data_IF_234649195068
#
_entry.id   IF_234649195068
#
_cell.length_a   1.000
_cell.length_b   1.000
_cell.length_c   1.000
_cell.angle_alpha   90.00
_cell.angle_beta   90.00
_cell.angle_gamma   90.00
#
_symmetry.space_group_name_H-M   'P 1'
#
loop_
_entity.id
_entity.type
_entity.pdbx_description
1 polymer ?
#
# COMPACT_ATOMS: atom_id res chain seq x y z
N UNK A 1 9.27 -2.92 13.72
CA UNK A 1 8.32 -3.45 13.69
C UNK A 1 6.77 -3.04 14.33
N UNK A 2 7.20 -2.34 15.38
CA UNK A 2 6.42 -2.00 16.51
C UNK A 2 5.43 -0.53 15.70
N UNK A 3 6.62 0.35 15.44
CA UNK A 3 6.34 1.24 14.53
C UNK A 3 5.24 1.08 13.53
N UNK A 4 5.77 -0.01 12.56
CA UNK A 4 4.92 -0.35 11.20
C UNK A 4 3.21 -0.78 11.80
N UNK A 5 3.27 -1.06 12.70
CA UNK A 5 2.07 -1.89 12.93
C UNK A 5 0.99 -1.10 13.46
N UNK A 6 1.57 -0.37 14.37
CA UNK A 6 0.99 1.20 14.52
C UNK A 6 0.23 1.81 13.04
N UNK A 7 1.43 2.49 12.63
CA UNK A 7 0.97 3.10 11.31
C UNK A 7 -0.35 2.08 10.65
N UNK A 8 0.16 1.11 10.21
CA UNK A 8 -1.26 0.44 9.74
C UNK A 8 -2.48 0.40 10.20
N UNK A 9 -2.13 0.19 11.94
CA UNK A 9 -3.61 0.53 12.22
C UNK A 9 -4.27 1.74 12.20
N UNK A 10 -3.22 2.77 12.50
CA UNK A 10 -3.93 4.29 12.40
C UNK A 10 -4.16 4.05 10.57
N UNK A 11 -3.93 3.80 9.81
CA UNK A 11 -4.57 4.22 8.48
C UNK A 11 -5.56 3.18 7.94
N UNK A 12 -5.80 1.77 8.58
CA UNK A 12 -7.03 1.19 8.83
C UNK A 12 -8.09 1.45 9.04
N UNK A 13 -8.24 2.44 10.03
CA UNK A 13 -9.78 3.59 10.13
C UNK A 13 -10.44 4.27 9.20
N UNK A 14 -8.79 5.14 8.35
CA UNK A 14 -8.91 6.17 7.46
C UNK A 14 -8.94 5.71 5.86
N UNK A 15 -8.90 4.40 5.53
CA UNK A 15 -8.86 3.99 4.77
C UNK A 15 -10.12 3.90 3.73
N UNK A 16 -10.43 4.52 2.88
CA UNK A 16 -11.99 4.73 2.17
C UNK A 16 -13.01 3.96 3.29
N UNK A 17 -13.20 5.20 4.12
CA UNK A 17 -14.24 5.15 5.24
C UNK A 17 -15.25 5.20 4.79
N UNK A 18 -16.09 5.00 3.51
CA UNK A 18 -17.40 5.11 3.25
C UNK A 18 -17.39 3.47 2.73
N UNK A 19 -16.81 2.72 2.69
CA UNK A 19 -16.52 1.59 2.16
C UNK A 19 -17.27 0.39 3.14
N UNK A 20 -18.17 0.24 3.04
CA UNK A 20 -18.40 -0.84 3.95
C UNK A 20 -17.64 -2.03 4.45
N UNK A 21 -16.87 -2.82 3.32
CA UNK A 21 -16.08 -3.29 3.74
C UNK A 21 -15.02 -3.77 4.33
N UNK A 22 -14.39 -2.18 4.87
CA UNK A 22 -13.19 -1.91 5.03
C UNK A 22 -13.22 -1.09 6.23
N UNK A 23 -14.78 -1.10 6.44
CA UNK A 23 -14.94 -0.30 7.60
C UNK A 23 -14.31 -1.23 9.22
N UNK A 24 -14.05 -0.90 10.14
CA UNK A 24 -14.45 -1.69 11.42
C UNK A 24 -15.40 -2.58 11.32
N UNK A 25 -15.42 -4.00 11.93
CA UNK A 25 -16.26 -5.52 11.22
C UNK A 25 -16.78 -5.57 10.24
N UNK A 26 -15.83 -4.85 9.10
CA UNK A 26 -16.12 -5.07 7.89
C UNK A 26 -15.18 -6.19 7.47
N UNK A 27 -15.73 -7.24 6.29
CA UNK A 27 -14.83 -8.34 6.03
C UNK A 27 -13.53 -8.41 5.05
N UNK A 28 -13.15 -7.27 5.03
CA UNK A 28 -11.38 -6.82 3.85
C UNK A 28 -11.38 -5.70 5.16
N UNK A 29 -11.58 -5.74 6.52
CA UNK A 29 -10.85 -4.98 7.25
C UNK A 29 -9.46 -5.56 7.79
N UNK A 30 -9.79 -6.97 8.64
CA UNK A 30 -8.58 -7.97 8.72
C UNK A 30 -7.56 -8.01 7.30
N UNK A 31 -8.49 -8.51 6.90
CA UNK A 31 -7.56 -9.02 5.44
C UNK A 31 -6.66 -7.74 4.92
N UNK A 32 -7.04 -6.69 4.99
CA UNK A 32 -6.67 -5.17 4.84
C UNK A 32 -5.22 -5.12 5.63
N UNK A 33 -5.48 -4.86 6.83
CA UNK A 33 -4.29 -5.62 7.78
C UNK A 33 -2.92 -6.65 7.78
N UNK A 34 -3.75 -7.87 7.28
CA UNK A 34 -3.16 -8.58 7.28
C UNK A 34 -1.70 -8.82 5.90
N UNK A 35 -2.76 -8.37 4.99
CA UNK A 35 -1.64 -7.95 3.63
C UNK A 35 -0.53 -6.47 3.88
N UNK A 36 -0.79 -5.89 4.38
CA UNK A 36 0.15 -4.60 4.53
C UNK A 36 1.07 -5.21 5.45
N UNK A 37 0.76 -5.77 6.48
CA UNK A 37 1.56 -6.43 7.37
C UNK A 37 2.59 -7.73 7.06
N UNK A 38 1.82 -8.18 5.87
CA UNK A 38 2.61 -8.96 5.13
C UNK A 38 3.84 -8.53 4.21
N UNK A 39 3.11 -7.85 3.36
CA UNK A 39 4.19 -6.67 2.82
C UNK A 39 5.26 -6.29 3.64
N UNK A 40 4.98 -5.93 4.88
CA UNK A 40 5.75 -4.89 5.15
C UNK A 40 6.88 -5.94 5.78
N UNK A 41 6.69 -6.56 6.43
CA UNK A 41 7.62 -8.01 6.64
C UNK A 41 8.35 -8.54 5.49
N UNK A 42 7.58 -9.16 4.25
CA UNK A 42 8.69 -9.16 2.93
C UNK A 42 9.47 -8.38 2.49
N UNK A 43 9.10 -6.99 2.68
CA UNK A 43 10.22 -5.65 2.63
C UNK A 43 10.07 -4.98 3.10
N UNK A 44 11.22 -5.18 4.57
CA UNK A 44 11.24 -4.75 5.74
C UNK A 44 12.58 -3.53 5.28
N UNK A 45 13.67 -3.61 3.82
CA UNK A 45 14.13 -2.09 3.61
C UNK A 45 13.32 -1.46 3.03
N UNK A 46 12.09 -1.48 2.82
CA UNK A 46 10.88 -0.27 2.07
C UNK A 46 9.93 -0.13 3.75
N UNK A 47 9.80 -1.22 4.49
CA UNK A 47 8.71 -1.10 5.27
C UNK A 47 7.34 -0.62 4.96
N UNK A 48 6.30 -0.34 5.63
CA UNK A 48 4.76 0.59 5.22
C UNK A 48 5.19 2.10 5.38
N UNK A 49 4.63 2.94 4.30
CA UNK A 49 4.88 4.19 3.47
C UNK A 49 2.98 4.53 3.68
N UNK A 50 2.57 5.84 4.12
CA UNK A 50 2.23 6.71 3.84
C UNK A 50 1.13 6.33 2.59
N UNK A 51 -0.21 5.85 2.26
CA UNK A 51 -0.91 5.85 1.10
C UNK A 51 -0.99 4.32 -0.13
N UNK A 52 0.31 3.21 1.03
CA UNK A 52 -0.21 1.97 0.78
C UNK A 52 -1.02 1.29 0.85
N UNK A 53 -1.72 1.68 2.15
CA UNK A 53 -3.29 1.46 2.52
C UNK A 53 -4.54 1.34 1.38
N UNK A 54 -4.26 2.55 1.04
CA UNK A 54 -5.19 2.89 -0.12
C UNK A 54 -4.98 1.66 -1.37
N UNK A 55 -3.75 1.45 -1.83
CA UNK A 55 -3.52 0.22 -2.99
C UNK A 55 -3.92 -1.10 -2.71
N UNK A 56 -3.41 -1.57 -1.28
CA UNK A 56 -3.71 -2.38 -0.78
C UNK A 56 -5.12 -2.73 -0.74
N UNK A 57 -6.26 -1.81 -0.54
CA UNK A 57 -7.69 -1.43 -0.11
C UNK A 57 -8.39 -1.82 -1.82
N UNK A 58 -8.09 -0.80 -2.60
CA UNK A 58 -8.65 -1.03 -4.00
C UNK A 58 -7.98 -2.60 -4.24
N UNK A 59 -6.81 -3.40 -4.01
CA UNK A 59 -6.43 -4.38 -4.95
C UNK A 59 -7.61 -5.13 -4.07
N UNK A 60 -7.85 -5.22 -2.95
CA UNK A 60 -8.65 -6.36 -1.71
C UNK A 60 -10.13 -6.02 -2.35
N UNK A 61 -10.52 -5.34 -2.87
CA UNK A 61 -11.86 -4.82 -3.09
C UNK A 61 -11.99 -6.17 -5.05
N UNK A 62 -11.09 -6.48 -5.39
CA UNK A 62 -10.94 -6.65 -6.64
C UNK A 62 -10.36 -8.10 -6.71
N UNK A 63 -9.61 -8.29 -5.99
CA UNK A 63 -9.25 -10.10 -5.98
C UNK A 63 -8.90 -10.83 -4.44
N UNK A 64 -8.68 -12.24 -4.06
CA UNK A 64 -8.75 -12.39 -2.82
C UNK A 64 -7.10 -12.03 -2.07
N UNK A 65 -6.80 -11.99 -0.70
CA UNK A 65 -6.03 -11.11 -0.21
C UNK A 65 -4.26 -12.25 -1.01
N UNK A 66 -4.28 -13.07 -0.95
CA UNK A 66 -3.08 -13.32 -1.67
C UNK A 66 -2.82 -12.98 -3.15
N UNK A 67 -3.60 -12.55 -3.78
CA UNK A 67 -3.35 -12.03 -5.08
C UNK A 67 -3.38 -10.57 -4.94
N UNK A 68 -3.89 -9.99 -4.27
CA UNK A 68 -3.80 -8.83 -3.74
C UNK A 68 -2.12 -8.20 -3.09
N UNK A 69 -1.81 -9.55 -2.41
CA UNK A 69 -0.42 -9.14 -1.63
C UNK A 69 0.34 -9.34 -3.10
N UNK A 70 0.46 -10.31 -3.94
CA UNK A 70 1.43 -10.42 -4.71
C UNK A 70 1.61 -8.91 -5.96
N UNK A 71 -0.09 -8.57 -6.13
CA UNK A 71 -0.26 -7.35 -6.87
C UNK A 71 0.35 -6.42 -6.16
N UNK A 72 0.52 -6.01 -4.82
CA UNK A 72 0.44 -5.10 -3.77
C UNK A 72 2.42 -4.79 -4.07
N UNK A 73 3.17 -6.15 -4.36
CA UNK A 73 4.57 -6.03 -3.75
C UNK A 73 5.08 -5.93 -5.34
N UNK A 74 4.27 -6.22 -6.75
CA UNK A 74 4.70 -6.55 -7.90
C UNK A 74 4.40 -4.74 -8.55
N UNK A 75 3.57 -4.13 -8.00
CA UNK A 75 3.27 -2.77 -8.09
C UNK A 75 4.11 -1.78 -7.42
N UNK A 76 4.30 -2.24 -6.07
CA UNK A 76 5.53 -1.26 -5.18
C UNK A 76 6.69 -1.31 -5.85
N UNK A 77 7.21 -2.67 -6.18
CA UNK A 77 8.01 -2.89 -6.30
C UNK A 77 8.53 -2.77 -8.11
N UNK A 78 8.19 -1.84 -9.13
CA UNK A 78 8.12 -1.87 -10.05
C UNK A 78 9.10 0.04 -9.87
N UNK A 79 9.88 -0.24 -10.32
CA UNK A 79 11.14 1.08 -10.13
C UNK A 79 10.32 2.44 -10.50
N UNK A 80 9.13 3.26 -10.92
CA UNK A 80 8.43 4.00 -11.19
C UNK A 80 7.72 4.34 -9.50
N UNK A 81 6.87 3.43 -9.24
CA UNK A 81 5.90 3.63 -8.86
C UNK A 81 6.30 4.13 -6.91
N UNK A 82 7.35 3.76 -6.35
CA UNK A 82 8.12 4.34 -5.44
C UNK A 82 8.42 5.79 -4.95
N UNK A 83 8.14 6.64 -6.62
CA UNK A 83 8.48 7.91 -7.26
C UNK A 83 6.79 8.72 -6.98
N UNK A 84 5.75 8.04 -7.25
CA UNK A 84 4.25 8.55 -7.37
C UNK A 84 3.83 8.11 -6.23
N UNK A 85 4.24 7.59 -5.60
CA UNK A 85 2.80 6.97 -4.01
C UNK A 85 3.81 7.86 -3.15
N UNK A 86 5.62 7.75 -3.05
CA UNK A 86 5.55 8.46 -1.32
C UNK A 86 5.52 9.83 -1.69
N UNK A 87 5.46 10.25 -2.95
CA UNK A 87 5.41 11.78 -2.90
C UNK A 87 7.14 12.53 -2.48
N UNK A 88 8.24 11.55 -2.99
CA UNK A 88 9.25 12.68 -3.35
C UNK A 88 9.73 12.87 -4.29
N UNK A 89 9.38 14.23 -4.26
CA UNK A 89 9.45 15.56 -5.88
C UNK A 89 10.57 15.06 -6.58
N UNK A 90 11.89 15.04 -5.78
CA UNK A 90 13.08 14.97 -6.46
C UNK A 90 12.82 14.01 -7.12
N UNK A 91 12.08 12.93 -7.29
CA UNK A 91 12.44 11.32 -8.35
C UNK A 91 11.20 11.57 -9.23
N UNK A 92 10.64 12.65 -9.16
CA UNK A 92 9.84 13.21 -10.33
C UNK A 92 10.66 13.75 -11.55
N UNK A 93 11.25 14.65 -11.01
CA UNK A 93 12.23 15.35 -12.04
C UNK A 93 12.53 14.10 -13.07
N UNK A 94 13.41 13.36 -12.13
CA UNK A 94 14.22 12.14 -13.39
C UNK A 94 13.62 11.35 -14.15
N UNK A 95 12.33 11.05 -13.88
CA UNK A 95 11.14 10.44 -14.64
C UNK A 95 10.91 11.72 -16.17
N UNK A 96 10.46 12.84 -15.86
CA UNK A 96 10.31 13.71 -16.79
C UNK A 96 11.32 13.67 -17.96
N UNK A 97 12.47 13.67 -17.49
CA UNK A 97 13.71 13.79 -18.31
C UNK A 97 14.08 12.62 -18.94
N UNK A 98 13.74 11.52 -18.59
CA UNK A 98 13.71 10.43 -18.82
C UNK A 98 12.64 10.14 -19.76
N UNK A 99 11.63 10.34 -20.09
CA UNK A 99 10.98 10.51 -20.82
C UNK A 99 10.90 11.35 -21.88
N UNK A 100 11.38 12.63 -22.25
CA UNK A 100 11.74 13.49 -22.92
C UNK A 100 12.77 13.29 -23.98
N UNK A 101 13.66 11.92 -23.55
CA UNK A 101 14.81 11.21 -24.41
C UNK A 101 14.26 10.04 -25.38
#
# INVERSE_FOLDING_TARGET
>A
WHKVQQQVELDLGRTLPDNRFLQPHGPLFGPLRDVLCAYATLRPAIGYAQGMCHVAAMLLLHMPPSQALVALVNLLDTRHFPAFCLVHAERIGRYADGMLR
#
